data_IF_335888891124
#
_entry.id   IF_335888891124
#
_cell.length_a   1.000
_cell.length_b   1.000
_cell.length_c   1.000
_cell.angle_alpha   90.00
_cell.angle_beta   90.00
_cell.angle_gamma   90.00
#
_symmetry.space_group_name_H-M   'P 1'
#
loop_
_entity.id
_entity.type
_entity.pdbx_description
1 polymer ?
#
# COMPACT_ATOMS: atom_id res chain seq x y z
N UNK A 1 -37.15 -13.64 -6.37
CA UNK A 1 -35.89 -13.09 -6.07
C UNK A 1 -35.34 -13.79 -5.17
N UNK A 2 -34.55 -15.26 -4.96
CA UNK A 2 -33.87 -15.37 -3.81
C UNK A 2 -33.08 -14.98 -3.19
N UNK A 3 -33.12 -14.14 -1.55
CA UNK A 3 -31.75 -13.99 -1.24
C UNK A 3 -30.48 -14.33 -0.74
N UNK A 4 -29.44 -14.00 -1.67
CA UNK A 4 -28.15 -14.88 -1.53
C UNK A 4 -28.01 -14.51 0.08
N UNK A 5 -27.57 -15.81 0.63
CA UNK A 5 -27.41 -15.57 2.16
C UNK A 5 -26.31 -15.25 2.59
N UNK A 6 -25.87 -13.99 3.03
CA UNK A 6 -24.45 -13.84 3.13
C UNK A 6 -23.36 -14.79 4.24
N UNK A 7 -22.33 -15.31 3.38
CA UNK A 7 -21.67 -15.62 4.22
C UNK A 7 -21.41 -15.82 5.84
N UNK A 8 -21.04 -16.23 6.95
CA UNK A 8 -20.87 -16.23 8.33
C UNK A 8 -19.64 -15.25 7.97
N UNK A 9 -19.17 -14.54 8.76
CA UNK A 9 -17.68 -13.95 9.15
C UNK A 9 -16.73 -14.80 9.54
N UNK A 10 -15.71 -15.38 8.08
CA UNK A 10 -14.77 -15.65 8.38
C UNK A 10 -13.95 -15.86 9.88
N UNK A 11 -13.48 -16.25 10.80
CA UNK A 11 -12.94 -15.71 11.68
C UNK A 11 -11.25 -14.88 11.88
N UNK A 12 -11.13 -13.38 12.02
CA UNK A 12 -10.02 -12.95 11.93
C UNK A 12 -9.10 -13.22 12.50
N UNK A 13 -7.34 -14.18 11.31
CA UNK A 13 -6.46 -14.57 12.50
C UNK A 13 -5.38 -13.69 13.28
N UNK A 14 -5.00 -13.61 14.25
CA UNK A 14 -4.06 -13.08 15.22
C UNK A 14 -3.13 -12.42 14.09
N UNK A 15 -2.62 -11.50 14.64
CA UNK A 15 -1.64 -10.44 13.95
C UNK A 15 -1.49 -9.93 12.83
N UNK A 16 -0.42 -9.55 12.08
CA UNK A 16 -0.36 -8.06 10.79
C UNK A 16 -0.84 -9.13 9.47
N UNK A 17 -1.56 -8.66 8.75
CA UNK A 17 -1.80 -9.42 7.26
C UNK A 17 -1.88 -7.88 6.28
N UNK A 18 -0.91 -8.56 5.17
CA UNK A 18 -0.57 -7.14 4.44
C UNK A 18 -1.20 -7.62 3.10
N UNK A 19 -1.57 -6.09 2.27
CA UNK A 19 -2.00 -6.48 0.67
C UNK A 19 -2.09 -5.13 -0.17
N UNK A 20 -2.39 -5.23 -1.00
CA UNK A 20 -2.64 -4.00 -2.09
C UNK A 20 -3.87 -4.05 -2.24
N UNK A 21 -5.00 -2.89 -2.15
CA UNK A 21 -6.07 -2.36 -2.33
C UNK A 21 -5.74 -2.07 -4.12
N UNK A 22 -6.23 -2.11 -5.02
CA UNK A 22 -5.71 -1.83 -6.62
C UNK A 22 -6.58 -0.72 -6.91
N UNK A 23 -5.96 0.94 -6.03
CA UNK A 23 -7.28 1.74 -6.47
C UNK A 23 -7.79 1.84 -8.04
N UNK A 24 -8.93 1.93 -8.09
CA UNK A 24 -9.64 2.12 -9.40
C UNK A 24 -9.43 3.62 -9.56
N UNK A 25 -8.89 4.10 -10.46
CA UNK A 25 -8.31 5.73 -11.31
C UNK A 25 -7.19 6.02 -10.65
N UNK A 26 -6.20 5.95 -11.33
CA UNK A 26 -5.04 6.55 -11.38
C UNK A 26 -3.44 6.80 -10.07
N UNK A 27 -4.19 6.24 -8.91
CA UNK A 27 -3.80 6.81 -7.65
C UNK A 27 -2.85 5.24 -7.60
N UNK A 28 -2.56 4.52 -8.28
CA UNK A 28 -1.51 3.54 -8.01
C UNK A 28 -2.27 2.62 -7.40
N UNK A 29 -1.54 1.80 -6.60
CA UNK A 29 -1.29 0.38 -5.99
C UNK A 29 -1.54 0.63 -4.02
N UNK A 30 -2.42 0.93 -3.66
CA UNK A 30 -2.79 1.16 -2.39
C UNK A 30 -2.29 -0.11 -1.06
N UNK A 31 -1.47 0.33 -0.26
CA UNK A 31 -0.93 -0.26 0.73
C UNK A 31 -2.04 -0.67 1.42
N UNK A 32 -2.49 -1.93 2.62
CA UNK A 32 -3.55 -2.18 3.53
C UNK A 32 -3.26 -3.05 4.03
N UNK A 33 -3.39 -3.01 5.38
CA UNK A 33 -2.83 -3.79 6.78
C UNK A 33 -4.09 -3.91 7.37
N UNK A 34 -4.53 -5.07 7.88
CA UNK A 34 -5.15 -5.87 8.67
C UNK A 34 -4.21 -6.00 9.83
N UNK A 35 -4.86 -5.78 10.70
CA UNK A 35 -4.37 -6.16 12.47
C UNK A 35 -5.46 -7.09 13.00
N UNK A 36 -5.41 -7.77 13.49
CA UNK A 36 -6.14 -9.01 14.07
C UNK A 36 -6.44 -9.11 15.58
N UNK A 37 -6.92 -8.66 16.25
CA UNK A 37 -6.85 -8.45 17.59
C UNK A 37 -7.66 -10.05 18.73
N UNK A 38 -7.12 -10.20 19.73
CA UNK A 38 -7.33 -11.38 20.56
C UNK A 38 -9.09 -11.30 20.34
N UNK A 39 -9.67 -11.92 21.05
CA UNK A 39 -11.05 -12.12 21.12
C UNK A 39 -11.91 -11.28 22.45
N UNK A 40 -12.02 -10.56 22.34
CA UNK A 40 -12.54 -9.31 23.77
C UNK A 40 -13.18 -10.73 24.68
N UNK A 41 -13.39 -10.47 25.94
CA UNK A 41 -14.12 -10.74 27.04
C UNK A 41 -15.10 -11.08 27.10
N UNK A 42 -16.14 -10.04 26.01
CA UNK A 42 -17.39 -10.17 25.60
C UNK A 42 -17.78 -11.04 24.44
N UNK A 43 -16.26 -11.77 24.33
CA UNK A 43 -16.43 -12.65 22.88
C UNK A 43 -16.41 -12.18 21.67
N UNK A 44 -16.35 -10.54 21.62
CA UNK A 44 -16.26 -9.70 20.35
C UNK A 44 -14.67 -9.86 19.60
N UNK A 45 -15.16 -9.91 18.17
CA UNK A 45 -13.62 -10.10 17.99
C UNK A 45 -13.68 -8.70 16.76
N UNK A 46 -12.58 -8.13 17.12
CA UNK A 46 -12.30 -7.03 16.30
C UNK A 46 -10.73 -7.13 15.76
N UNK A 47 -10.87 -5.83 15.01
CA UNK A 47 -9.30 -5.70 13.87
C UNK A 47 -9.50 -4.39 13.56
N UNK A 48 -8.20 -4.02 12.97
CA UNK A 48 -7.89 -2.48 12.82
C UNK A 48 -7.72 -2.72 11.08
N UNK A 49 -8.41 -2.14 9.77
CA UNK A 49 -7.75 -1.99 7.99
C UNK A 49 -7.25 -0.43 8.51
N UNK A 50 -5.69 -0.47 8.14
CA UNK A 50 -4.93 0.70 7.85
C UNK A 50 -5.03 0.69 6.18
N UNK A 51 -5.04 1.78 6.04
CA UNK A 51 -4.58 2.02 4.60
C UNK A 51 -3.53 3.43 4.42
N UNK A 52 -2.55 3.01 3.95
CA UNK A 52 -1.45 3.87 3.26
C UNK A 52 -1.70 5.09 2.68
N UNK A 53 -0.68 5.96 2.45
CA UNK A 53 -1.13 6.80 1.24
C UNK A 53 -1.97 6.69 0.24
N UNK A 54 -2.47 7.18 -0.83
CA UNK A 54 -3.00 9.02 -0.11
C UNK A 54 -3.67 8.98 1.12
N UNK A 55 -4.74 7.87 1.30
CA UNK A 55 -5.11 7.31 2.68
C UNK A 55 -5.32 8.15 3.58
N UNK A 56 -4.16 7.40 4.33
CA UNK A 56 -3.74 7.58 5.22
C UNK A 56 -4.55 7.32 6.54
N UNK A 57 -5.66 6.54 6.42
CA UNK A 57 -6.48 6.27 7.26
C UNK A 57 -6.55 4.85 7.40
N UNK A 58 -7.70 5.15 8.52
CA UNK A 58 -7.93 3.49 9.47
C UNK A 58 -9.07 3.22 9.46
N UNK A 59 -9.97 2.05 9.60
CA UNK A 59 -10.91 1.37 10.08
C UNK A 59 -10.82 0.44 11.33
N UNK A 60 -11.74 0.45 12.17
CA UNK A 60 -12.00 -0.56 12.91
C UNK A 60 -13.28 -1.88 12.23
N UNK A 61 -12.84 -3.23 12.19
CA UNK A 61 -13.64 -4.15 11.91
C UNK A 61 -14.51 -4.42 13.36
N UNK A 62 -15.62 -4.74 13.45
CA UNK A 62 -16.47 -5.52 14.59
C UNK A 62 -17.00 -6.81 14.42
N UNK A 63 -17.07 -7.61 14.28
CA UNK A 63 -17.42 -9.13 14.14
C UNK A 63 -18.85 -8.96 14.43
N UNK A 64 -20.16 -8.92 13.73
CA UNK A 64 -21.46 -8.87 13.49
C UNK A 64 -21.79 -10.57 13.01
N UNK A 65 -23.03 -11.03 12.78
CA UNK A 65 -23.20 -12.08 12.69
C UNK A 65 -23.02 -12.74 10.89
N UNK A 66 -23.34 -12.11 9.93
CA UNK A 66 -23.30 -11.82 8.77
C UNK A 66 -21.94 -10.88 7.99
N UNK A 67 -20.98 -10.48 9.02
CA UNK A 67 -19.94 -9.99 8.31
C UNK A 67 -19.05 -9.10 9.31
N UNK A 68 -18.53 -8.21 8.93
CA UNK A 68 -17.67 -6.94 9.59
C UNK A 68 -18.41 -5.80 9.47
N UNK A 69 -18.90 -5.35 10.76
CA UNK A 69 -18.89 -3.71 10.78
C UNK A 69 -18.03 -2.85 10.90
N UNK A 70 -18.42 -1.91 9.94
CA UNK A 70 -17.31 -0.33 9.81
C UNK A 70 -17.25 0.70 10.78
N UNK A 71 -16.08 0.81 11.73
CA UNK A 71 -15.93 1.99 12.39
C UNK A 71 -15.32 2.95 11.80
N UNK A 72 -15.38 4.37 11.61
CA UNK A 72 -14.05 5.10 11.62
C UNK A 72 -13.16 5.30 12.53
N UNK A 73 -11.86 5.03 12.79
CA UNK A 73 -10.90 5.40 13.28
C UNK A 73 -9.90 6.85 13.73
N UNK A 74 -9.13 6.95 12.78
CA UNK A 74 -8.64 8.22 12.47
C UNK A 74 -9.36 8.92 11.52
N UNK A 75 -10.69 8.90 10.62
CA UNK A 75 -11.61 9.65 9.92
C UNK A 75 -10.71 9.67 8.66
N UNK A 76 -10.95 10.75 7.85
CA UNK A 76 -10.07 11.12 6.35
C UNK A 76 -11.54 10.24 5.28
N UNK A 77 -11.67 11.14 4.18
CA UNK A 77 -12.58 11.45 3.63
C UNK A 77 -13.09 10.07 2.70
N UNK A 78 -12.13 9.24 3.02
CA UNK A 78 -11.92 7.34 1.99
C UNK A 78 -13.05 6.77 3.21
N UNK A 79 -11.90 6.62 4.52
CA UNK A 79 -12.52 5.62 5.36
C UNK A 79 -14.01 6.17 5.58
N UNK A 80 -14.18 7.47 6.00
CA UNK A 80 -15.96 8.07 6.43
C UNK A 80 -16.64 7.33 5.69
N UNK A 81 -16.28 7.70 4.27
CA UNK A 81 -17.29 7.22 3.30
C UNK A 81 -17.70 5.47 3.08
N UNK A 82 -16.75 5.10 4.06
CA UNK A 82 -16.81 3.16 4.10
C UNK A 82 -17.45 2.92 5.17
N UNK A 83 -17.50 3.71 6.53
CA UNK A 83 -17.91 3.77 7.52
C UNK A 83 -19.41 3.97 7.91
N UNK A 84 -19.51 2.77 8.46
CA UNK A 84 -21.30 2.62 8.76
C UNK A 84 -21.78 1.54 7.86
N UNK A 85 -20.71 1.22 6.80
CA UNK A 85 -20.97 -0.44 6.25
C UNK A 85 -20.45 -1.34 6.59
N UNK A 86 -20.67 -2.48 5.59
CA UNK A 86 -20.48 -3.97 5.96
C UNK A 86 -19.21 -4.26 5.42
N UNK A 87 -18.18 -4.82 5.98
CA UNK A 87 -17.05 -5.76 5.31
C UNK A 87 -17.69 -6.96 5.45
N UNK A 88 -16.91 -8.02 4.44
CA UNK A 88 -16.58 -9.46 4.60
C UNK A 88 -15.15 -9.86 4.30
N UNK A 89 -15.08 -10.82 4.90
CA UNK A 89 -13.92 -11.37 4.63
C UNK A 89 -13.64 -13.04 4.78
N UNK A 90 -12.77 -13.76 3.71
CA UNK A 90 -12.75 -14.92 3.15
C UNK A 90 -11.23 -15.18 3.37
N UNK A 91 -11.20 -16.27 4.28
CA UNK A 91 -9.72 -16.99 4.25
C UNK A 91 -9.91 -18.30 3.95
N UNK A 92 -8.91 -17.84 3.12
CA UNK A 92 -8.28 -19.09 2.27
C UNK A 92 -7.04 -19.76 3.22
N UNK A 93 -7.55 -21.47 3.46
CA UNK A 93 -6.74 -22.32 3.78
C UNK A 93 -5.63 -22.95 2.99
N UNK A 94 -4.49 -23.24 3.64
CA UNK A 94 -3.02 -23.95 2.86
C UNK A 94 -2.13 -23.19 2.84
N UNK A 95 -1.48 -24.24 2.11
CA UNK A 95 0.25 -23.50 1.55
C UNK A 95 0.77 -21.96 2.15
N UNK A 96 -0.37 -21.60 1.10
CA UNK A 96 -0.66 -20.02 0.70
C UNK A 96 -1.32 -19.45 1.76
N UNK A 97 -1.52 -19.83 2.73
CA UNK A 97 -2.79 -18.94 3.45
C UNK A 97 -2.52 -17.30 3.36
N UNK A 98 -4.34 -17.00 2.75
CA UNK A 98 -4.08 -15.83 2.41
C UNK A 98 -6.02 -15.40 3.16
N UNK A 99 -6.10 -14.14 2.79
CA UNK A 99 -7.57 -13.41 3.23
C UNK A 99 -7.50 -12.46 1.73
N UNK A 100 -9.44 -12.83 1.54
CA UNK A 100 -9.85 -11.65 1.14
C UNK A 100 -10.49 -10.29 1.72
N UNK A 101 -10.27 -9.38 1.92
CA UNK A 101 -11.21 -8.60 2.39
C UNK A 101 -12.22 -7.58 1.30
N UNK A 102 -13.10 -7.81 1.33
CA UNK A 102 -14.10 -6.96 0.30
C UNK A 102 -14.81 -5.91 1.33
N UNK A 103 -14.77 -4.66 1.06
CA UNK A 103 -14.95 -3.55 1.37
C UNK A 103 -16.21 -2.97 0.70
N UNK A 104 -17.81 -2.22 1.31
CA UNK A 104 -17.99 -1.53 0.72
C UNK A 104 -17.81 -0.39 -0.44
N UNK A 105 -18.86 -0.13 -1.52
CA UNK A 105 -18.38 1.09 -1.97
C UNK A 105 -19.12 1.45 -2.84
N UNK A 106 -19.18 2.55 -3.53
CA UNK A 106 -20.40 3.16 -4.38
C UNK A 106 -20.69 2.38 -5.55
N UNK A 107 -19.58 1.98 -6.60
CA UNK A 107 -20.14 1.73 -7.72
C UNK A 107 -19.25 0.47 -7.78
N UNK A 108 -18.39 -0.25 -6.99
CA UNK A 108 -17.95 -1.39 -7.05
C UNK A 108 -17.20 -2.31 -5.96
N UNK A 109 -17.67 -3.31 -5.60
CA UNK A 109 -17.19 -3.66 -4.30
C UNK A 109 -14.93 -3.62 -3.60
N UNK A 110 -14.78 -3.07 -3.11
CA UNK A 110 -13.09 -2.80 -3.25
C UNK A 110 -12.69 -4.26 -2.61
N UNK A 111 -12.22 -5.28 -3.03
CA UNK A 111 -11.61 -6.35 -2.70
C UNK A 111 -9.63 -6.01 -2.89
N UNK A 112 -9.43 -6.54 -1.48
CA UNK A 112 -7.88 -6.38 -1.12
C UNK A 112 -7.23 -8.07 -0.65
N UNK A 113 -6.29 -8.74 -1.98
CA UNK A 113 -6.30 -9.83 -1.33
C UNK A 113 -5.00 -8.98 -0.02
N UNK A 114 -5.29 -9.98 0.72
CA UNK A 114 -4.19 -9.67 1.93
C UNK A 114 -3.30 -11.29 2.22
N UNK A 115 -1.59 -11.24 2.46
CA UNK A 115 -1.23 -12.32 2.23
C UNK A 115 -0.09 -11.90 2.67
N UNK A 116 0.80 -13.18 3.16
CA UNK A 116 2.80 -12.79 4.00
C UNK A 116 3.29 -13.08 3.17
N UNK A 117 2.99 -13.08 1.87
CA UNK A 117 4.04 -13.59 0.68
C UNK A 117 5.23 -12.32 0.46
N UNK A 118 6.00 -11.93 0.48
CA UNK A 118 7.36 -11.96 -0.24
C UNK A 118 7.34 -11.63 -1.48
N UNK A 119 7.35 -10.50 -2.03
CA UNK A 119 8.24 -10.67 -3.64
C UNK A 119 9.39 -10.04 -3.40
N UNK A 120 10.22 -10.48 -4.56
CA UNK A 120 11.48 -10.34 -5.20
C UNK A 120 11.60 -9.14 -5.69
N UNK A 121 12.73 -8.59 -5.36
CA UNK A 121 13.01 -7.35 -6.24
C UNK A 121 14.60 -7.24 -7.21
N UNK A 122 14.05 -7.27 -8.21
CA UNK A 122 15.15 -7.30 -9.78
C UNK A 122 15.75 -5.63 -9.37
N UNK A 123 15.32 -4.92 -9.00
CA UNK A 123 15.53 -3.38 -8.93
C UNK A 123 16.62 -2.94 -7.83
N UNK A 124 16.82 -4.44 -7.23
CA UNK A 124 17.59 -3.89 -5.72
C UNK A 124 18.88 -3.68 -6.15
N UNK A 125 19.54 -2.34 -5.84
CA UNK A 125 20.83 -1.63 -6.15
C UNK A 125 20.65 -0.92 -5.98
N UNK A 126 21.86 0.48 -6.24
CA UNK A 126 21.94 1.53 -6.38
C UNK A 126 22.25 2.01 -7.66
N UNK A 127 21.57 3.25 -8.10
CA UNK A 127 20.97 3.67 -8.87
C UNK A 127 21.85 5.37 -8.96
N UNK A 128 21.87 5.59 -10.05
CA UNK A 128 22.50 7.51 -10.11
C UNK A 128 21.30 7.95 -11.23
N UNK A 129 20.78 9.41 -11.06
CA UNK A 129 20.48 9.88 -11.68
C UNK A 129 21.17 10.26 -13.13
N UNK A 130 20.52 10.18 -14.10
CA UNK A 130 20.91 10.20 -15.68
C UNK A 130 20.56 12.03 -15.98
N UNK A 131 21.57 12.67 -16.34
CA UNK A 131 21.90 13.69 -17.21
C UNK A 131 22.42 14.88 -16.42
N UNK A 132 21.74 15.76 -16.15
CA UNK A 132 21.77 17.28 -14.41
C UNK A 132 21.20 17.15 -13.38
N UNK A 133 20.37 15.80 -13.20
CA UNK A 133 19.73 15.84 -11.74
C UNK A 133 20.98 15.00 -11.23
N UNK A 134 21.33 15.76 -10.05
CA UNK A 134 22.25 15.14 -8.68
C UNK A 134 21.27 14.56 -7.79
N UNK A 135 21.01 12.65 -8.18
CA UNK A 135 19.63 12.15 -7.58
C UNK A 135 20.53 10.69 -7.25
N UNK A 136 20.28 9.76 -6.46
CA UNK A 136 20.14 8.79 -6.25
C UNK A 136 19.38 7.66 -5.21
N UNK A 137 18.82 6.88 -6.03
CA UNK A 137 18.01 5.85 -5.59
C UNK A 137 18.81 4.70 -4.79
N UNK A 138 18.45 4.64 -4.15
CA UNK A 138 19.03 3.08 -2.93
C UNK A 138 18.08 2.30 -3.03
N UNK A 139 17.40 0.87 -3.41
CA UNK A 139 16.87 -0.15 -3.57
C UNK A 139 17.63 -1.56 -2.53
N UNK A 140 17.55 -1.24 -1.53
CA UNK A 140 18.46 -2.22 -0.39
C UNK A 140 17.46 -4.12 -0.19
N UNK A 141 16.48 -3.65 0.26
CA UNK A 141 15.84 -5.02 0.04
C UNK A 141 16.03 -5.90 -1.42
N UNK A 142 16.00 -7.10 -0.80
CA UNK A 142 15.75 -8.30 -2.45
C UNK A 142 14.75 -8.48 -2.24
N UNK A 143 13.89 -8.81 -0.79
CA UNK A 143 12.44 -9.05 -0.93
C UNK A 143 11.89 -8.37 0.42
N UNK A 144 10.50 -7.79 -0.34
CA UNK A 144 9.79 -6.82 0.57
C UNK A 144 7.69 -7.64 0.71
N UNK A 145 7.63 -7.08 1.86
CA UNK A 145 6.28 -7.40 1.71
C UNK A 145 5.42 -5.91 1.40
N UNK A 146 4.47 -5.36 1.13
CA UNK A 146 3.82 -4.29 1.14
C UNK A 146 3.72 -3.48 2.61
N UNK A 147 3.89 -2.29 2.15
CA UNK A 147 4.50 -1.85 3.45
C UNK A 147 5.97 -1.08 4.22
N UNK A 148 6.59 -2.39 3.65
CA UNK A 148 8.14 -2.83 4.22
C UNK A 148 9.24 -1.38 3.66
N UNK A 149 9.93 -0.99 4.24
CA UNK A 149 10.93 -0.14 3.61
C UNK A 149 11.65 -0.42 2.20
N UNK A 150 12.02 -0.19 1.41
CA UNK A 150 11.71 -0.73 0.00
C UNK A 150 13.35 -0.03 -0.24
N UNK A 151 13.51 1.27 0.10
CA UNK A 151 14.63 1.90 -0.27
C UNK A 151 15.29 3.46 -0.15
N UNK A 152 15.81 4.10 -0.64
CA UNK A 152 15.85 5.53 -0.61
C UNK A 152 16.37 6.25 -1.68
N UNK A 153 15.26 7.23 -1.65
CA UNK A 153 16.02 8.60 -2.79
C UNK A 153 16.58 10.08 -2.05
N UNK A 154 17.67 9.97 -2.84
CA UNK A 154 18.40 10.98 -1.86
C UNK A 154 18.86 12.19 -3.48
N UNK A 155 18.57 13.39 -3.37
CA UNK A 155 18.46 14.69 -4.06
C UNK A 155 19.91 15.36 -3.19
N UNK A 156 21.05 15.69 -4.22
CA UNK A 156 22.01 16.70 -4.09
C UNK A 156 21.45 17.79 -3.92
N UNK A 157 22.78 18.58 -4.28
CA UNK A 157 22.34 19.90 -4.23
C UNK A 157 22.06 20.58 -5.70
N UNK A 158 21.02 21.66 -6.10
CA UNK A 158 20.86 22.72 -5.06
C UNK A 158 19.31 21.77 -3.88
N UNK A 159 19.07 20.83 -4.06
CA UNK A 159 17.68 19.77 -3.24
C UNK A 159 18.28 19.86 -1.96
N UNK A 160 19.37 19.04 -2.17
CA UNK A 160 20.00 18.65 -0.97
C UNK A 160 18.63 17.63 0.31
N UNK A 161 17.92 16.81 -0.07
CA UNK A 161 17.10 16.04 0.84
C UNK A 161 16.63 15.24 0.68
N UNK A 162 16.54 13.87 1.54
CA UNK A 162 16.89 12.35 1.55
C UNK A 162 14.54 12.01 1.45
N UNK A 163 13.91 10.92 0.53
CA UNK A 163 13.26 10.14 1.17
C UNK A 163 13.33 8.65 0.89
N UNK A 164 12.16 8.22 2.27
CA UNK A 164 12.34 6.94 2.11
C UNK A 164 11.01 6.40 1.46
N UNK A 165 11.12 5.42 0.68
CA UNK A 165 10.55 4.37 -0.10
C UNK A 165 9.71 3.43 0.52
N UNK A 166 8.13 3.26 0.62
CA UNK A 166 7.65 2.05 1.24
C UNK A 166 6.77 1.09 0.16
N UNK A 167 7.24 -0.18 -0.19
CA UNK A 167 7.19 -0.90 -1.19
C UNK A 167 5.17 -0.75 -1.43
N UNK A 168 4.29 -0.57 -2.38
CA UNK A 168 3.19 -0.36 -2.66
C UNK A 168 2.27 -1.45 -3.61
N UNK A 169 3.62 -2.64 -4.08
CA UNK A 169 3.17 -3.55 -5.18
C UNK A 169 3.83 -3.28 -6.31
N UNK A 170 3.23 -3.97 -7.42
CA UNK A 170 3.42 -4.26 -8.91
C UNK A 170 2.12 -3.78 -9.78
N UNK A 171 2.50 -2.81 -10.62
CA UNK A 171 1.02 -2.54 -11.18
C UNK A 171 2.02 -2.01 -12.56
N UNK A 172 1.16 -2.76 -13.56
CA UNK A 172 1.98 -2.89 -15.39
C UNK A 172 3.15 -2.62 -15.18
N UNK A 173 3.57 -3.72 -14.67
CA UNK A 173 5.25 -4.10 -14.83
C UNK A 173 6.25 -3.31 -14.14
N UNK A 174 5.67 -2.42 -13.24
CA UNK A 174 6.18 -1.32 -12.96
C UNK A 174 6.24 -1.52 -10.85
N UNK A 175 7.35 -1.43 -10.23
CA UNK A 175 7.50 -1.78 -9.58
C UNK A 175 6.72 0.11 -8.13
N UNK A 176 5.71 0.21 -7.34
CA UNK A 176 5.11 1.17 -7.32
C UNK A 176 5.83 1.15 -5.39
N UNK A 177 6.01 2.42 -4.75
CA UNK A 177 6.06 2.78 -3.62
C UNK A 177 5.50 3.88 -3.65
N UNK A 178 5.69 4.24 -1.81
CA UNK A 178 4.91 5.33 -1.36
C UNK A 178 5.83 6.00 -0.57
N UNK A 179 5.92 7.19 -1.12
CA UNK A 179 7.10 8.70 -0.39
C UNK A 179 6.40 8.65 1.06
N UNK A 180 7.82 8.44 1.61
CA UNK A 180 7.34 8.89 3.40
C UNK A 180 7.68 10.09 3.39
N UNK A 181 7.05 10.50 4.92
CA UNK A 181 6.57 12.22 4.73
C UNK A 181 7.80 12.58 5.30
N UNK A 182 8.25 14.00 4.59
CA UNK A 182 9.54 14.49 4.88
C UNK A 182 9.17 15.76 4.81
N UNK A 183 9.65 16.67 5.72
CA UNK A 183 9.30 18.38 5.91
C UNK A 183 10.28 19.17 5.35
N UNK A 184 11.30 18.65 4.93
CA UNK A 184 12.21 19.56 4.32
C UNK A 184 12.29 19.77 3.08
N UNK A 185 12.82 21.02 2.49
CA UNK A 185 13.01 21.58 0.89
C UNK A 185 12.36 21.13 -0.13
N UNK A 186 12.80 20.76 -1.23
CA UNK A 186 11.56 20.11 -2.49
C UNK A 186 10.92 18.78 -2.01
N UNK A 187 11.34 18.03 -1.06
CA UNK A 187 11.34 16.53 -0.49
C UNK A 187 9.80 16.75 0.10
N UNK A 188 9.53 17.82 0.98
CA UNK A 188 8.03 17.78 1.25
C UNK A 188 6.83 18.05 -0.01
N UNK A 189 6.99 18.27 -0.92
CA UNK A 189 6.17 17.97 -2.35
C UNK A 189 6.04 16.88 -2.61
N UNK A 190 7.35 16.06 -2.39
CA UNK A 190 7.21 14.15 -2.59
C UNK A 190 6.61 13.98 -1.61
N UNK A 191 6.36 14.21 -0.33
CA UNK A 191 5.60 13.55 0.65
C UNK A 191 4.03 12.85 0.78
N UNK A 192 3.73 11.83 0.86
CA UNK A 192 2.76 10.99 0.95
C UNK A 192 2.17 10.93 -0.42
N UNK A 193 3.13 10.77 -1.08
CA UNK A 193 2.88 10.76 -2.70
C UNK A 193 3.43 9.15 -3.19
N UNK A 194 3.41 9.14 -4.79
CA UNK A 194 3.84 7.76 -4.99
C UNK A 194 5.45 7.68 -6.22
N UNK A 195 5.65 6.49 -5.91
CA UNK A 195 6.40 6.72 -6.59
C UNK A 195 6.68 5.55 -7.64
N UNK A 196 6.97 5.19 -9.20
CA UNK A 196 6.81 3.75 -9.80
C UNK A 196 8.23 3.90 -10.53
N UNK A 197 8.70 2.81 -10.63
CA UNK A 197 9.90 2.25 -10.91
C UNK A 197 10.05 1.47 -11.76
N UNK A 198 10.08 1.29 -13.24
CA UNK A 198 10.22 0.79 -14.30
C UNK A 198 11.90 0.14 -14.90
N UNK A 199 12.13 -0.77 -14.98
CA UNK A 199 13.18 -1.00 -15.53
C UNK A 199 12.87 -1.11 -16.89
N UNK A 200 13.98 -0.31 -17.87
CA UNK A 200 13.78 -0.30 -19.41
C UNK A 200 15.37 -1.10 -19.91
N UNK A 201 14.50 -1.75 -21.28
CA UNK A 201 15.59 -2.53 -21.89
C UNK A 201 16.55 -2.62 -21.63
N UNK A 202 17.29 -1.16 -22.04
CA UNK A 202 18.61 -0.89 -22.06
C UNK A 202 19.42 -0.98 -20.63
N UNK A 203 18.05 -1.65 -19.56
CA UNK A 203 18.59 -1.90 -17.98
C UNK A 203 18.98 -0.51 -17.26
N UNK A 204 18.45 0.66 -17.57
CA UNK A 204 18.61 2.32 -16.90
C UNK A 204 16.59 2.10 -16.41
N UNK A 205 16.42 2.45 -15.45
CA UNK A 205 15.35 2.66 -14.69
C UNK A 205 14.40 4.10 -15.00
N UNK A 206 13.03 3.73 -15.21
CA UNK A 206 12.35 5.23 -15.39
C UNK A 206 12.10 5.73 -14.02
N UNK A 207 12.54 6.31 -13.00
CA UNK A 207 11.77 6.41 -12.07
C UNK A 207 10.33 7.89 -12.42
N UNK A 208 8.94 7.34 -12.20
CA UNK A 208 8.25 8.21 -11.95
C UNK A 208 7.49 8.86 -10.63
N UNK A 209 7.33 10.24 -10.13
CA UNK A 209 6.86 10.52 -9.02
C UNK A 209 5.50 11.24 -9.23
N UNK A 210 4.69 11.75 -8.52
CA UNK A 210 4.02 12.25 -8.42
C UNK A 210 3.89 13.49 -7.37
N UNK A 211 4.46 14.69 -8.31
CA UNK A 211 4.57 15.84 -7.14
C UNK A 211 3.59 17.00 -7.64
N UNK A 212 2.77 17.30 -6.10
CA UNK A 212 1.47 18.40 -6.54
C UNK A 212 0.30 17.83 -7.69
N UNK A 213 0.18 16.62 -7.82
CA UNK A 213 -0.59 15.98 -8.54
C UNK A 213 -0.11 15.90 -9.52
N UNK A 214 0.94 16.48 -10.07
CA UNK A 214 1.60 15.70 -11.58
C UNK A 214 2.46 14.82 -11.86
N UNK A 215 2.63 14.11 -12.68
CA UNK A 215 3.55 13.09 -12.65
C UNK A 215 4.74 13.58 -13.94
N UNK A 216 6.13 13.56 -12.59
CA UNK A 216 7.40 13.94 -13.08
C UNK A 216 8.27 12.59 -13.41
N UNK A 217 9.06 12.89 -13.96
CA UNK A 217 9.81 11.32 -14.72
C UNK A 217 11.33 11.87 -14.86
N UNK A 218 12.54 10.93 -14.10
CA UNK A 218 13.33 11.07 -14.46
C UNK A 218 14.19 9.45 -14.54
N UNK A 219 15.43 9.78 -15.16
CA UNK A 219 16.35 8.24 -15.72
C UNK A 219 16.73 7.99 -15.02
N UNK A 220 17.28 6.73 -14.37
CA UNK A 220 18.50 6.86 -13.35
C UNK A 220 19.12 5.49 -14.27
N UNK A 221 20.66 5.18 -14.01
CA UNK A 221 21.13 4.42 -14.40
C UNK A 221 21.89 3.63 -13.23
N UNK A 222 22.09 2.03 -13.81
CA UNK A 222 22.69 1.17 -12.37
C UNK A 222 23.96 1.27 -12.43
N UNK A 223 24.12 1.60 -10.83
CA UNK A 223 25.61 2.00 -10.35
C UNK A 223 26.51 0.30 -10.23
N UNK A 224 27.66 0.12 -10.66
CA UNK A 224 28.32 -0.68 -10.20
C UNK A 224 28.42 -0.71 -8.58
#
# INVERSE_FOLDING_TARGET
>A
MTAVQAAPAGSIPTGDWRGILSASGGAGPVYVRLSGRAVGADGTQTADVRFGPPFNCALELRAQPDGYALLSRNGGRFCDALAGGRAQLEVTEGATSGMQLTLPARDSPLVVALDQSSAGLAEAGRWRGAGLISAQLEIVATTVRPGDVLGRLRYGAPRDCQVELRYAGRAAGALNAWVGANDRGYCRQLSDGQASLRIRDDGSAELALVVKGQRDTTLFERMP
#
